data_IF_990937676985
#
_entry.id   IF_990937676985
#
_cell.length_a   1.000
_cell.length_b   1.000
_cell.length_c   1.000
_cell.angle_alpha   90.00
_cell.angle_beta   90.00
_cell.angle_gamma   90.00
#
_symmetry.space_group_name_H-M   'P 1'
#
loop_
_entity.id
_entity.type
_entity.pdbx_description
1 polymer ?
#
# COMPACT_ATOMS: atom_id res chain seq x y z
N UNK A 1 50.21 25.49 3.14
CA UNK A 1 48.95 26.22 2.88
C UNK A 1 48.04 26.05 1.85
N UNK A 2 48.17 24.57 0.78
CA UNK A 2 47.97 24.35 -0.45
C UNK A 2 46.34 23.53 0.38
N UNK A 3 46.34 23.08 1.24
CA UNK A 3 45.20 21.68 1.29
C UNK A 3 43.68 22.29 1.86
N UNK A 4 43.65 23.74 2.43
CA UNK A 4 42.25 23.87 2.53
C UNK A 4 41.88 24.59 1.46
N UNK A 5 42.54 25.08 0.31
CA UNK A 5 42.15 25.61 -0.60
C UNK A 5 41.32 24.70 -1.76
N UNK A 6 42.15 23.10 -1.52
CA UNK A 6 41.48 22.35 -2.25
C UNK A 6 40.28 21.57 -2.02
N UNK A 7 39.91 21.69 -0.57
CA UNK A 7 39.16 21.36 -0.05
C UNK A 7 37.73 21.97 -0.29
N UNK A 8 38.16 23.56 -0.22
CA UNK A 8 36.74 24.56 -0.36
C UNK A 8 36.29 24.41 -1.78
N UNK A 9 37.23 23.76 -2.99
CA UNK A 9 36.89 24.24 -4.27
C UNK A 9 35.98 22.83 -4.40
N UNK A 10 36.49 21.63 -3.88
CA UNK A 10 35.79 20.36 -4.09
C UNK A 10 34.37 20.70 -3.41
N UNK A 11 34.28 21.33 -2.40
CA UNK A 11 32.95 21.34 -1.60
C UNK A 11 32.11 22.46 -2.38
N UNK A 12 32.28 23.32 -3.14
CA UNK A 12 31.78 24.18 -3.43
C UNK A 12 30.73 23.72 -5.16
N UNK A 13 32.16 22.36 -5.74
CA UNK A 13 31.76 21.60 -7.02
C UNK A 13 30.54 20.66 -5.81
N UNK A 14 30.87 19.91 -5.57
CA UNK A 14 29.68 18.97 -4.79
C UNK A 14 28.56 20.00 -4.54
N UNK A 15 28.18 21.45 -3.75
CA UNK A 15 27.11 21.93 -3.74
C UNK A 15 26.85 22.66 -5.14
N UNK A 16 27.25 22.94 -5.71
CA UNK A 16 26.67 23.59 -7.27
C UNK A 16 26.10 22.51 -8.34
N UNK A 17 26.64 21.39 -7.97
CA UNK A 17 26.86 20.23 -8.75
C UNK A 17 25.35 19.25 -8.83
N UNK A 18 25.11 19.29 -7.19
CA UNK A 18 24.47 18.55 -6.78
C UNK A 18 22.64 19.68 -6.58
N UNK A 19 23.36 20.55 -5.52
CA UNK A 19 21.80 21.44 -5.44
C UNK A 19 21.03 21.53 -5.98
N UNK A 20 21.29 21.93 -7.30
CA UNK A 20 20.18 22.26 -8.22
C UNK A 20 19.46 21.34 -9.00
N UNK A 21 19.88 20.23 -9.08
CA UNK A 21 19.17 18.88 -9.92
C UNK A 21 18.49 18.57 -8.24
N UNK A 22 19.14 18.11 -6.50
CA UNK A 22 18.03 18.27 -5.59
C UNK A 22 16.71 19.49 -5.66
N UNK A 23 17.22 20.46 -5.83
CA UNK A 23 16.02 21.52 -5.73
C UNK A 23 15.01 21.18 -7.19
N UNK A 24 15.69 21.34 -8.10
CA UNK A 24 14.31 21.06 -9.09
C UNK A 24 13.83 19.84 -9.41
N UNK A 25 13.99 18.40 -9.19
CA UNK A 25 13.38 17.24 -8.48
C UNK A 25 12.80 17.23 -7.14
N UNK A 26 12.89 17.92 -6.13
CA UNK A 26 12.47 17.70 -5.20
C UNK A 26 10.82 18.67 -5.04
N UNK A 27 11.84 19.83 -5.31
CA UNK A 27 10.43 21.50 -4.78
C UNK A 27 9.74 22.10 -6.53
N UNK A 28 10.90 21.24 -7.62
CA UNK A 28 9.59 22.23 -8.84
C UNK A 28 8.75 21.24 -9.06
N UNK A 29 9.71 19.64 -9.42
CA UNK A 29 8.34 18.63 -9.90
C UNK A 29 7.71 18.10 -8.58
N UNK A 30 7.94 18.61 -7.51
CA UNK A 30 7.10 18.26 -6.41
C UNK A 30 5.57 19.01 -6.02
N UNK A 31 6.00 20.43 -6.20
CA UNK A 31 5.58 21.73 -6.88
C UNK A 31 4.49 21.45 -7.50
N UNK A 32 4.97 21.02 -9.09
CA UNK A 32 4.48 20.44 -10.33
C UNK A 32 3.12 20.12 -9.97
N UNK A 33 3.48 18.76 -9.55
CA UNK A 33 2.58 17.32 -9.51
C UNK A 33 1.27 18.57 -8.30
N UNK A 34 1.63 19.13 -7.65
CA UNK A 34 0.44 19.64 -7.00
C UNK A 34 -0.71 20.61 -7.66
N UNK A 35 0.33 21.19 -8.77
CA UNK A 35 -0.72 21.96 -9.58
C UNK A 35 -0.97 20.93 -10.77
N UNK A 36 -1.20 19.83 -10.67
CA UNK A 36 -1.79 18.67 -11.75
C UNK A 36 -1.04 18.39 -12.87
N UNK A 37 0.63 18.78 -12.61
CA UNK A 37 1.47 18.08 -13.35
C UNK A 37 2.36 16.49 -13.17
N UNK A 38 1.55 15.43 -14.23
CA UNK A 38 1.38 14.11 -13.92
C UNK A 38 3.28 13.69 -13.79
N UNK A 39 4.33 14.33 -12.78
CA UNK A 39 5.50 13.99 -13.03
C UNK A 39 5.95 12.94 -12.09
N UNK A 40 5.35 12.23 -11.18
CA UNK A 40 5.57 11.36 -10.31
C UNK A 40 4.91 10.03 -10.48
N UNK A 41 3.73 10.33 -10.98
CA UNK A 41 3.12 8.91 -10.83
C UNK A 41 1.37 9.29 -11.07
N UNK A 42 0.61 8.50 -11.40
CA UNK A 42 -0.96 8.91 -11.68
C UNK A 42 -1.50 8.56 -10.06
N UNK A 43 -2.86 9.83 -10.19
CA UNK A 43 -3.18 10.33 -8.93
C UNK A 43 -4.32 9.27 -8.54
N UNK A 44 -4.40 8.63 -7.28
CA UNK A 44 -5.39 7.75 -6.89
C UNK A 44 -6.10 9.19 -5.41
N UNK A 45 -7.10 8.99 -5.56
CA UNK A 45 -7.70 10.20 -4.69
C UNK A 45 -9.14 9.92 -4.20
N UNK A 46 -9.11 10.51 -2.61
CA UNK A 46 -10.49 9.75 -2.12
C UNK A 46 -10.87 11.51 -0.67
N UNK A 47 -11.86 12.12 -0.88
CA UNK A 47 -11.92 12.82 0.43
C UNK A 47 -11.18 14.05 0.55
N UNK A 48 -10.44 14.51 -0.96
CA UNK A 48 -9.67 15.78 -0.95
C UNK A 48 -7.99 14.82 -0.41
N UNK A 49 -7.70 13.85 -0.27
CA UNK A 49 -6.29 13.17 -0.12
C UNK A 49 -5.95 12.67 -1.15
N UNK A 50 -4.53 12.69 -1.55
CA UNK A 50 -4.07 12.29 -3.20
C UNK A 50 -3.09 10.97 -2.50
N UNK A 51 -2.98 10.20 -3.34
CA UNK A 51 -1.53 9.15 -3.23
C UNK A 51 -1.47 9.21 -4.65
N UNK A 52 -0.09 8.74 -5.09
CA UNK A 52 0.42 8.88 -6.45
C UNK A 52 1.00 7.26 -6.54
N UNK A 53 0.64 6.86 -7.44
CA UNK A 53 1.04 5.77 -8.12
C UNK A 53 2.03 5.69 -9.12
N UNK A 54 3.06 4.46 -9.18
CA UNK A 54 3.93 4.79 -10.46
C UNK A 54 3.20 3.81 -11.76
N UNK A 55 2.38 3.85 -11.44
CA UNK A 55 1.38 2.70 -13.06
C UNK A 55 0.08 3.30 -12.91
N UNK A 56 -0.38 3.35 -14.23
CA UNK A 56 -1.67 3.79 -14.35
C UNK A 56 -2.70 2.89 -14.11
N UNK A 57 -2.64 1.49 -14.69
CA UNK A 57 -3.21 0.06 -14.38
C UNK A 57 -3.89 0.56 -13.43
N UNK A 58 -2.90 0.43 -11.96
CA UNK A 58 -3.00 -0.20 -10.75
C UNK A 58 -3.43 1.55 -10.25
N UNK A 59 -3.11 2.93 -10.79
CA UNK A 59 -4.00 3.69 -10.00
C UNK A 59 -5.30 3.84 -10.36
N UNK A 60 -5.75 3.49 -11.70
CA UNK A 60 -7.18 3.29 -12.12
C UNK A 60 -8.01 2.41 -11.37
N UNK A 61 -7.64 1.22 -10.62
CA UNK A 61 -7.47 -0.16 -10.32
C UNK A 61 -8.06 0.72 -8.79
N UNK A 62 -6.81 1.05 -7.96
CA UNK A 62 -7.15 1.70 -6.97
C UNK A 62 -7.68 2.54 -6.59
N UNK A 63 -8.48 3.69 -7.69
CA UNK A 63 -9.52 4.45 -7.79
C UNK A 63 -11.05 4.14 -7.61
N UNK A 64 -10.83 2.76 -8.86
CA UNK A 64 -11.83 2.19 -8.70
C UNK A 64 -12.31 1.50 -6.93
N UNK A 65 -11.47 0.63 -6.64
CA UNK A 65 -11.67 0.01 -4.88
C UNK A 65 -12.00 1.43 -3.69
N UNK A 66 -11.24 2.40 -4.38
CA UNK A 66 -11.89 3.87 -3.04
C UNK A 66 -12.93 3.87 -3.23
N UNK A 67 -13.61 4.27 -4.58
CA UNK A 67 -14.70 4.06 -4.85
C UNK A 67 -15.75 3.15 -4.17
N UNK A 68 -15.35 2.27 -4.12
CA UNK A 68 -16.65 1.32 -3.64
C UNK A 68 -16.35 1.24 -1.83
N UNK A 69 -14.94 0.94 -1.48
CA UNK A 69 -14.95 0.90 -0.10
C UNK A 69 -15.29 2.10 0.54
N UNK A 70 -15.28 3.22 -0.62
CA UNK A 70 -15.47 4.39 0.55
C UNK A 70 -17.24 4.75 0.19
N UNK A 71 -18.00 3.72 -0.54
CA UNK A 71 -19.72 4.04 -0.70
C UNK A 71 -20.26 3.05 0.41
N UNK A 72 -19.33 1.59 0.49
CA UNK A 72 -19.62 0.50 1.23
C UNK A 72 -19.48 0.47 2.82
N UNK A 73 -17.90 1.34 3.52
CA UNK A 73 -17.43 1.23 4.41
C UNK A 73 -18.62 2.51 5.39
N UNK A 74 -18.35 2.26 6.61
CA UNK A 74 -18.87 3.14 7.48
C UNK A 74 -17.75 3.28 8.67
N UNK A 75 -17.84 4.75 9.06
CA UNK A 75 -16.68 5.09 10.53
C UNK A 75 -16.94 4.09 11.51
N UNK A 76 -15.30 3.80 11.73
CA UNK A 76 -14.92 3.01 12.91
C UNK A 76 -14.66 1.54 12.77
N UNK A 77 -14.95 1.44 11.15
CA UNK A 77 -15.07 -0.29 10.88
C UNK A 77 -13.10 -0.55 10.62
N UNK A 78 -13.07 -1.84 10.84
CA UNK A 78 -11.57 -1.95 10.98
C UNK A 78 -11.37 -2.46 9.29
N UNK A 79 -10.28 -1.65 9.00
CA UNK A 79 -9.59 -2.11 7.59
C UNK A 79 -7.75 -2.67 7.51
N UNK A 80 -7.63 -3.55 7.09
CA UNK A 80 -6.41 -4.84 7.03
C UNK A 80 -5.71 -4.48 5.57
N UNK A 81 -4.89 -4.44 5.34
CA UNK A 81 -4.37 -3.97 4.23
C UNK A 81 -3.22 -4.98 4.15
N UNK A 82 -2.80 -5.34 3.16
CA UNK A 82 -1.74 -6.72 3.01
C UNK A 82 -1.59 -7.72 1.33
N UNK A 83 -1.03 -8.19 1.63
CA UNK A 83 -0.61 -8.89 0.71
C UNK A 83 -1.47 -9.77 -0.01
N UNK A 84 -1.94 -10.73 -1.33
CA UNK A 84 -2.45 -11.62 -1.88
C UNK A 84 -2.45 -12.72 -1.14
N UNK A 85 -0.80 -13.02 -0.59
CA UNK A 85 -0.57 -14.49 -0.22
C UNK A 85 0.87 -13.73 0.82
N UNK A 86 -0.59 -13.58 2.19
CA UNK A 86 0.06 -13.67 3.61
C UNK A 86 1.84 -14.55 4.13
N UNK A 87 1.41 -15.18 3.21
CA UNK A 87 3.08 -16.11 3.47
C UNK A 87 4.32 -15.53 3.24
N UNK A 88 4.04 -14.28 2.21
CA UNK A 88 5.43 -12.96 1.85
C UNK A 88 4.19 -12.06 2.23
N UNK A 89 5.31 -11.39 3.35
CA UNK A 89 4.92 -10.00 3.36
C UNK A 89 5.75 -9.07 2.61
N UNK A 90 6.08 -8.93 1.58
CA UNK A 90 7.31 -7.67 0.69
C UNK A 90 7.13 -6.65 1.03
N UNK A 91 5.96 -5.90 0.77
CA UNK A 91 5.42 -4.55 0.57
C UNK A 91 3.84 -4.56 1.76
N UNK A 92 3.03 -3.73 1.81
CA UNK A 92 1.67 -3.71 1.94
C UNK A 92 1.96 -2.20 1.06
N UNK A 93 0.42 -1.63 0.56
CA UNK A 93 -0.37 -0.53 0.27
C UNK A 93 -0.79 0.46 1.38
N UNK A 94 0.14 0.57 2.28
CA UNK A 94 -0.52 1.37 3.48
C UNK A 94 -0.87 2.72 2.96
N UNK A 95 -0.87 3.79 1.98
CA UNK A 95 -1.32 4.52 1.52
C UNK A 95 -2.97 4.36 1.93
N UNK A 96 -3.83 3.61 1.66
CA UNK A 96 -5.19 2.94 1.61
C UNK A 96 -5.16 3.48 3.22
N UNK A 97 -4.53 3.02 4.37
CA UNK A 97 -5.12 3.85 5.61
C UNK A 97 -5.00 5.24 5.53
N UNK A 98 -4.11 6.06 4.68
CA UNK A 98 -3.79 7.90 4.75
C UNK A 98 -4.93 7.84 3.79
N UNK A 99 -5.75 7.21 3.11
CA UNK A 99 -6.86 7.73 2.37
C UNK A 99 -8.50 7.25 2.89
N UNK A 100 -8.61 6.79 4.12
CA UNK A 100 -9.51 5.97 4.75
C UNK A 100 -8.82 6.59 6.07
N UNK A 101 -9.19 8.31 6.69
CA UNK A 101 -8.64 8.03 7.99
C UNK A 101 -10.01 7.70 8.73
N UNK A 102 -10.68 7.40 8.54
CA UNK A 102 -12.22 7.79 9.30
C UNK A 102 -12.15 5.87 9.82
N UNK A 103 -11.57 5.03 8.88
CA UNK A 103 -11.44 3.78 9.61
C UNK A 103 -10.28 3.06 10.01
N UNK A 104 -10.66 2.43 11.05
CA UNK A 104 -9.40 1.67 11.71
C UNK A 104 -8.50 1.04 11.56
N UNK A 105 -7.17 0.89 11.35
CA UNK A 105 -6.44 -0.11 11.45
C UNK A 105 -6.76 -1.30 11.74
N UNK A 106 -7.14 -2.95 11.22
CA UNK A 106 -6.91 -3.81 12.07
C UNK A 106 -5.28 -4.48 11.82
N UNK A 107 -4.72 -4.42 12.10
CA UNK A 107 -3.12 -4.83 12.32
C UNK A 107 -2.42 -3.67 12.50
N UNK A 108 -1.44 -4.00 13.95
CA UNK A 108 0.05 -3.51 13.97
C UNK A 108 1.13 -3.70 13.07
N UNK A 109 1.03 -4.41 12.22
CA UNK A 109 1.61 -4.73 11.03
C UNK A 109 1.38 -3.71 9.57
N UNK A 110 1.76 -2.40 9.35
CA UNK A 110 1.19 -1.51 8.96
C UNK A 110 1.56 -1.82 7.27
N UNK A 111 3.42 -2.19 7.83
CA UNK A 111 4.15 -1.77 6.33
C UNK A 111 4.09 -3.43 5.94
N UNK A 112 3.43 -4.40 6.31
CA UNK A 112 3.81 -5.64 6.70
C UNK A 112 5.26 -6.56 6.72
N UNK A 113 5.81 -5.91 7.32
CA UNK A 113 7.78 -6.38 7.44
C UNK A 113 7.91 -8.11 7.44
N UNK A 114 8.68 -8.66 6.41
CA UNK A 114 8.75 -9.71 6.18
C UNK A 114 9.58 -10.58 7.59
N UNK A 115 9.32 -11.40 7.77
CA UNK A 115 10.09 -12.06 8.79
C UNK A 115 9.23 -12.23 10.23
N UNK A 116 8.82 -10.79 10.69
CA UNK A 116 7.62 -10.23 10.99
C UNK A 116 6.73 -10.61 11.32
N UNK A 117 5.72 -9.98 10.31
CA UNK A 117 4.35 -9.90 10.55
C UNK A 117 4.14 -11.30 9.94
N UNK A 118 4.36 -12.14 8.95
CA UNK A 118 4.23 -13.61 8.41
C UNK A 118 5.05 -14.67 9.59
N UNK A 119 5.71 -13.83 10.40
CA UNK A 119 6.08 -15.16 11.69
C UNK A 119 4.91 -16.09 11.87
N UNK A 120 4.77 -17.05 12.34
CA UNK A 120 4.21 -17.93 13.25
C UNK A 120 3.26 -17.47 14.03
N UNK A 121 4.01 -16.85 14.93
CA UNK A 121 3.89 -16.56 16.80
C UNK A 121 3.17 -14.74 16.43
N UNK A 122 3.30 -14.47 15.07
CA UNK A 122 3.44 -12.91 15.00
C UNK A 122 1.85 -12.43 15.15
N UNK A 123 0.83 -13.40 15.65
CA UNK A 123 -0.59 -13.00 15.67
C UNK A 123 -1.71 -12.18 14.53
N UNK A 124 -0.74 -12.26 13.60
CA UNK A 124 -1.72 -11.72 12.43
C UNK A 124 -3.03 -12.54 11.90
N UNK A 125 -2.85 -13.60 12.10
CA UNK A 125 -4.15 -14.46 11.93
C UNK A 125 -5.01 -13.91 12.14
N UNK A 126 -4.75 -13.83 14.03
CA UNK A 126 -6.42 -13.16 14.44
C UNK A 126 -6.36 -11.64 14.33
N UNK A 127 -5.60 -10.42 13.92
CA UNK A 127 -5.76 -9.65 13.92
C UNK A 127 -6.66 -9.25 12.00
N UNK A 128 -6.08 -10.54 11.43
CA UNK A 128 -7.21 -10.49 9.78
C UNK A 128 -8.47 -10.89 10.14
N UNK A 129 -8.59 -11.53 11.31
CA UNK A 129 -9.94 -12.38 12.15
C UNK A 129 -10.74 -11.20 12.39
N UNK A 130 -10.14 -9.88 12.59
CA UNK A 130 -10.62 -9.17 13.30
C UNK A 130 -11.27 -7.78 12.45
N UNK A 131 -10.75 -7.91 11.19
CA UNK A 131 -10.98 -7.14 10.47
C UNK A 131 -12.57 -6.60 10.04
N UNK A 132 -13.08 -5.98 9.43
CA UNK A 132 -14.37 -5.97 8.76
C UNK A 132 -13.99 -5.87 7.77
N UNK A 133 -12.53 -5.61 6.84
CA UNK A 133 -13.01 -5.01 5.10
C UNK A 133 -11.18 -5.76 5.32
N UNK A 134 -10.99 -6.04 4.19
CA UNK A 134 -9.60 -6.80 3.77
C UNK A 134 -9.16 -5.72 2.54
N UNK A 135 -8.41 -5.70 2.48
CA UNK A 135 -7.84 -5.08 1.06
C UNK A 135 -6.34 -5.96 0.32
N UNK A 136 -6.57 -6.93 -0.30
CA UNK A 136 -5.54 -7.67 -0.45
C UNK A 136 -4.45 -7.31 -2.10
N UNK A 137 -3.25 -7.23 -2.32
CA UNK A 137 -2.78 -6.37 -2.93
C UNK A 137 -1.82 -7.45 -3.69
N UNK A 138 -2.18 -7.79 -5.01
CA UNK A 138 -0.93 -8.42 -6.28
C UNK A 138 0.16 -7.35 -6.69
N UNK A 139 0.31 -6.36 -6.10
CA UNK A 139 1.27 -5.02 -6.63
C UNK A 139 2.51 -5.44 -6.70
N UNK A 140 2.85 -5.96 -5.25
CA UNK A 140 4.03 -6.41 -4.57
C UNK A 140 4.17 -8.00 -5.13
N UNK A 141 3.79 -8.45 -5.44
CA UNK A 141 3.79 -10.10 -5.51
C UNK A 141 4.72 -10.34 -6.74
N UNK A 142 5.76 -11.15 -5.98
CA UNK A 142 7.21 -11.22 -6.51
C UNK A 142 8.50 -10.25 -6.97
N UNK A 143 7.93 -9.36 -5.41
CA UNK A 143 9.25 -8.60 -5.03
C UNK A 143 9.61 -9.01 -4.46
N UNK A 144 11.53 -8.55 -4.03
CA UNK A 144 12.52 -9.66 -4.00
C UNK A 144 13.53 -8.60 -3.25
N UNK A 145 13.50 -8.10 -2.42
CA UNK A 145 14.59 -7.62 -1.48
C UNK A 145 15.90 -8.31 -0.72
N UNK A 146 17.19 -7.81 -0.85
CA UNK A 146 18.21 -8.78 0.12
C UNK A 146 18.10 -9.20 1.63
N UNK A 147 16.61 -9.52 1.66
CA UNK A 147 15.70 -9.54 3.06
C UNK A 147 15.25 -10.97 3.13
N UNK A 148 14.36 -11.19 4.15
CA UNK A 148 13.68 -12.83 4.77
C UNK A 148 12.22 -12.46 3.42
N UNK A 149 12.23 -11.41 2.61
CA UNK A 149 10.65 -11.97 1.66
C UNK A 149 10.32 -12.77 0.98
N UNK A 150 11.62 -13.65 0.69
CA UNK A 150 11.30 -15.07 -0.22
C UNK A 150 10.41 -15.93 0.83
N UNK A 151 11.18 -15.80 2.04
CA UNK A 151 11.19 -17.09 2.64
C UNK A 151 9.34 -17.34 3.15
N UNK A 152 8.35 -18.30 3.10
CA UNK A 152 7.11 -18.53 3.54
C UNK A 152 7.31 -18.26 4.58
N UNK A 153 6.50 -17.02 5.26
CA UNK A 153 5.68 -17.22 6.62
C UNK A 153 4.88 -17.89 7.39
N UNK A 154 3.68 -18.39 7.88
CA UNK A 154 2.50 -19.32 8.02
C UNK A 154 1.81 -18.59 6.64
N UNK A 155 1.17 -19.43 6.90
CA UNK A 155 -0.28 -19.66 6.33
C UNK A 155 -1.94 -20.13 7.09
N UNK A 156 -1.60 -19.43 8.35
CA UNK A 156 -2.63 -18.97 9.21
C UNK A 156 -3.65 -18.18 8.36
N UNK A 157 -2.57 -16.49 8.27
CA UNK A 157 -3.60 -15.84 7.88
C UNK A 157 -4.17 -15.83 6.49
N UNK A 158 -3.92 -17.13 5.59
CA UNK A 158 -4.63 -16.77 3.97
C UNK A 158 -5.70 -18.02 4.58
N UNK A 159 -5.44 -18.91 5.77
CA UNK A 159 -6.71 -19.80 6.08
C UNK A 159 -8.11 -19.06 6.41
N UNK A 160 -7.53 -17.77 7.56
CA UNK A 160 -8.60 -16.95 7.91
C UNK A 160 -9.51 -16.11 7.13
N UNK A 161 -8.65 -16.19 6.09
CA UNK A 161 -9.32 -15.40 4.25
C UNK A 161 -10.16 -16.36 4.00
N UNK A 162 -9.98 -17.24 3.48
CA UNK A 162 -10.36 -18.53 3.01
C UNK A 162 -11.89 -18.99 3.53
N UNK A 163 -11.95 -19.17 5.45
CA UNK A 163 -12.47 -19.37 5.84
C UNK A 163 -13.78 -18.52 6.73
N UNK A 164 -13.14 -17.56 6.45
CA UNK A 164 -13.74 -16.08 6.97
C UNK A 164 -14.54 -14.65 6.01
N UNK A 165 -13.97 -14.79 5.08
CA UNK A 165 -14.01 -13.48 4.07
C UNK A 165 -14.27 -13.87 2.60
N UNK A 166 -15.58 -13.09 2.28
CA UNK A 166 -16.26 -13.26 0.85
C UNK A 166 -15.36 -12.34 0.03
N UNK A 167 -14.93 -12.57 -0.75
CA UNK A 167 -14.76 -11.64 -2.20
C UNK A 167 -15.66 -10.72 -2.42
N UNK A 168 -15.71 -9.42 -2.45
CA UNK A 168 -16.70 -8.70 -3.14
C UNK A 168 -16.70 -7.36 -3.83
N UNK A 169 -15.58 -7.43 -4.02
CA UNK A 169 -15.25 -6.48 -5.29
C UNK A 169 -13.29 -7.48 -6.28
N UNK A 170 -12.98 -7.18 -7.21
CA UNK A 170 -11.70 -7.40 -7.99
C UNK A 170 -11.61 -6.11 -8.70
N UNK A 171 -10.21 -5.46 -8.70
CA UNK A 171 -9.71 -4.19 -9.26
C UNK A 171 -9.02 -4.03 -10.79
N UNK A 172 -9.00 -4.08 -11.47
CA UNK A 172 -8.16 -4.09 -12.93
C UNK A 172 -7.38 -5.46 -13.05
N UNK A 173 -6.58 -5.84 -13.87
CA UNK A 173 -5.74 -6.71 -14.30
C UNK A 173 -4.68 -6.85 -14.47
N UNK A 174 -3.98 -7.45 -14.02
CA UNK A 174 -2.06 -7.75 -14.32
C UNK A 174 -1.77 -8.90 -14.58
N UNK A 175 -1.65 -9.35 -15.81
CA UNK A 175 -1.15 -10.63 -16.40
C UNK A 175 -2.83 -11.85 -16.28
N UNK A 176 -3.76 -11.15 -16.01
CA UNK A 176 -4.57 -12.12 -15.96
C UNK A 176 -5.32 -12.12 -14.47
N UNK A 177 -4.66 -11.79 -13.68
CA UNK A 177 -4.85 -11.42 -11.87
C UNK A 177 -5.29 -9.73 -11.85
N UNK A 178 -6.23 -9.79 -10.51
CA UNK A 178 -6.40 -8.31 -10.36
C UNK A 178 -5.10 -7.77 -9.64
N UNK A 179 -5.13 -6.60 -10.01
CA UNK A 179 -4.72 -5.70 -8.95
C UNK A 179 -4.47 -5.58 -7.35
N UNK A 180 -5.77 -5.36 -7.13
CA UNK A 180 -6.55 -5.70 -5.81
C UNK A 180 -7.78 -6.51 -5.94
N UNK A 181 -7.71 -6.94 -4.31
CA UNK A 181 -9.54 -7.83 -4.10
C UNK A 181 -9.77 -7.00 -2.79
N UNK A 182 -11.15 -7.07 -3.13
CA UNK A 182 -12.05 -6.41 -1.20
C UNK A 182 -12.59 -7.87 -1.06
N UNK A 183 -12.52 -7.76 0.15
CA UNK A 183 -12.89 -8.86 1.23
C UNK A 183 -13.72 -7.97 2.07
N UNK A 184 -14.93 -8.82 2.81
CA UNK A 184 -16.17 -8.33 4.12
C UNK A 184 -15.68 -10.02 5.05
N UNK A 185 -16.36 -10.15 5.42
CA UNK A 185 -16.74 -10.94 6.38
C UNK A 185 -17.83 -12.13 5.91
N UNK A 186 -17.99 -12.88 5.99
CA UNK A 186 -19.07 -13.39 4.91
C UNK A 186 -20.50 -13.39 5.57
N UNK A 187 -20.47 -13.52 6.73
CA UNK A 187 -21.49 -13.40 7.64
C UNK A 187 -22.28 -11.69 7.36
N UNK A 188 -21.77 -10.97 6.63
CA UNK A 188 -21.87 -9.38 6.42
C UNK A 188 -21.96 -9.20 5.14
N UNK A 189 -21.58 -10.19 4.30
CA UNK A 189 -22.32 -9.73 2.71
C UNK A 189 -23.92 -10.67 3.03
N UNK A 190 -24.05 -11.59 3.22
CA UNK A 190 -25.16 -12.53 3.63
C UNK A 190 -26.60 -11.77 3.90
N UNK A 191 -26.16 -10.94 5.23
CA UNK A 191 -26.95 -9.74 5.49
C UNK A 191 -27.68 -8.64 5.31
N UNK A 192 -26.54 -7.99 3.97
CA UNK A 192 -27.18 -7.09 3.27
C UNK A 192 -27.96 -7.24 1.80
N UNK A 193 -27.68 -8.80 0.93
CA UNK A 193 -28.78 -9.56 0.34
C UNK A 193 -29.94 -9.79 0.62
N UNK A 194 -30.31 -10.13 2.12
CA UNK A 194 -31.29 -10.16 2.92
C UNK A 194 -32.09 -9.35 3.16
N UNK A 195 -32.16 -7.34 3.03
CA UNK A 195 -33.13 -6.83 3.32
C UNK A 195 -33.68 -6.09 2.18
#
# INVERSE_FOLDING_TARGET
MTGVRTQSATVVLVVVGLLPHYTVRTYVDLTGQSFGRNVFGYPVNHRGRNFYYGSADAAAAANELVADLGAWSQPGERLLVGPVDFRFTPYSDAFFYYLFPDLVPATRYIEMDPGIANAPDSGLAAEVAAADWLILSNVWSNWDEPNTSREPGSDEPNQVVRDRFCLVGEYGDRDGEPWFELYRPCDQVDAADGS
#
